data_IF_773925386026
#
_entry.id   IF_773925386026
#
_cell.length_a   1.000
_cell.length_b   1.000
_cell.length_c   1.000
_cell.angle_alpha   90.00
_cell.angle_beta   90.00
_cell.angle_gamma   90.00
#
_symmetry.space_group_name_H-M   'P 1'
#
loop_
_entity.id
_entity.type
_entity.pdbx_description
1 polymer ?
#
# COMPACT_ATOMS: atom_id res chain seq x y z
N UNK A 1 -0.06 23.21 2.95
CA UNK A 1 1.68 22.95 2.34
C UNK A 1 0.80 22.68 0.69
N UNK A 2 1.98 23.42 0.30
CA UNK A 2 2.13 22.63 -1.34
C UNK A 2 3.66 22.15 -1.71
N UNK A 3 2.79 20.49 -1.69
CA UNK A 3 4.49 19.67 -2.32
C UNK A 3 4.74 20.27 -3.72
N UNK A 4 5.46 20.69 -4.53
CA UNK A 4 6.50 21.11 -5.31
C UNK A 4 5.46 20.05 -6.75
N UNK A 5 4.04 20.51 -7.07
CA UNK A 5 3.45 20.35 -8.15
C UNK A 5 2.36 20.30 -7.38
N UNK A 6 0.77 20.63 -8.06
CA UNK A 6 -0.27 20.93 -7.61
C UNK A 6 -0.99 19.49 -6.95
N UNK A 7 -0.77 19.20 -6.12
CA UNK A 7 -1.75 17.75 -5.40
C UNK A 7 -3.04 18.17 -5.99
N UNK A 8 -3.42 16.83 -6.78
CA UNK A 8 -4.83 16.90 -7.35
C UNK A 8 -5.72 17.07 -6.37
N UNK A 9 -7.31 17.54 -6.32
CA UNK A 9 -8.40 18.26 -6.05
C UNK A 9 -8.04 16.75 -4.08
N UNK A 10 -8.50 17.34 -3.07
CA UNK A 10 -8.53 16.19 -2.10
C UNK A 10 -9.57 16.21 -1.79
N UNK A 11 -10.38 14.95 -1.68
CA UNK A 11 -11.78 14.68 -0.88
C UNK A 11 -11.32 14.44 0.32
N UNK A 12 -11.86 14.01 1.41
CA UNK A 12 -12.29 13.78 2.71
C UNK A 12 -13.71 12.80 2.99
N UNK A 13 -13.63 11.48 3.83
CA UNK A 13 -14.86 11.00 3.85
C UNK A 13 -14.81 10.88 5.56
N UNK A 14 -15.42 11.43 6.12
CA UNK A 14 -16.40 11.91 7.28
C UNK A 14 -16.91 10.02 7.88
N UNK A 15 -16.18 9.42 8.41
CA UNK A 15 -16.37 8.18 8.37
C UNK A 15 -17.39 7.87 9.78
N UNK A 16 -18.14 6.91 9.76
CA UNK A 16 -19.46 6.91 11.07
C UNK A 16 -18.43 6.24 12.38
N UNK A 17 -17.46 6.10 12.24
CA UNK A 17 -16.84 5.94 13.44
C UNK A 17 -15.91 7.09 14.24
N UNK A 18 -16.33 8.45 13.29
CA UNK A 18 -15.96 9.62 13.72
C UNK A 18 -14.54 10.02 13.10
N UNK A 19 -13.66 9.11 12.32
CA UNK A 19 -12.63 9.52 12.01
C UNK A 19 -12.90 10.20 10.64
N UNK A 20 -11.77 11.40 10.05
CA UNK A 20 -11.94 11.52 8.80
C UNK A 20 -10.92 11.13 7.96
N UNK A 21 -11.01 10.67 6.72
CA UNK A 21 -10.31 10.27 5.88
C UNK A 21 -9.83 11.03 4.30
N UNK A 22 -8.48 11.11 4.21
CA UNK A 22 -8.38 12.02 2.98
C UNK A 22 -8.18 11.17 1.78
N UNK A 23 -8.55 11.17 1.07
CA UNK A 23 -8.62 10.81 -0.27
C UNK A 23 -7.88 11.30 -1.59
N UNK A 24 -7.95 10.74 -3.26
CA UNK A 24 -7.83 11.31 -4.78
C UNK A 24 -9.07 10.73 -4.86
N UNK A 25 -9.18 11.18 -5.83
CA UNK A 25 -10.77 10.88 -6.77
C UNK A 25 -10.53 11.13 -8.30
N UNK A 26 -10.23 10.47 -9.10
CA UNK A 26 -9.62 10.97 -10.54
C UNK A 26 -10.61 9.64 -11.18
N UNK A 27 -10.75 10.30 -12.56
CA UNK A 27 -11.29 9.52 -13.68
C UNK A 27 -12.95 9.21 -13.53
N UNK A 28 -13.10 8.54 -14.23
CA UNK A 28 -14.55 7.75 -14.10
C UNK A 28 -14.80 6.63 -14.60
N UNK A 29 -15.86 5.43 -14.42
CA UNK A 29 -16.30 4.23 -15.03
C UNK A 29 -16.19 3.35 -13.46
N UNK A 30 -15.61 2.55 -13.95
CA UNK A 30 -15.40 1.48 -12.65
C UNK A 30 -14.22 1.65 -11.47
N UNK A 31 -14.54 1.44 -10.57
CA UNK A 31 -13.55 1.79 -9.19
C UNK A 31 -12.02 0.79 -9.34
N UNK A 32 -11.22 1.49 -9.04
CA UNK A 32 -9.92 0.99 -8.75
C UNK A 32 -9.12 2.05 -7.43
N UNK A 33 -9.04 1.13 -6.82
CA UNK A 33 -8.74 1.36 -5.20
C UNK A 33 -7.58 1.35 -4.37
N UNK A 34 -6.66 2.15 -4.45
CA UNK A 34 -5.09 2.12 -4.63
C UNK A 34 -4.46 2.34 -2.78
N UNK A 35 -4.38 1.44 -2.37
CA UNK A 35 -3.86 1.21 -1.05
C UNK A 35 -1.87 1.01 -0.74
N UNK A 36 -1.87 2.36 -0.37
CA UNK A 36 -0.43 2.25 -0.05
C UNK A 36 0.57 1.54 0.97
N UNK A 37 1.65 1.11 1.43
CA UNK A 37 2.27 0.55 2.46
C UNK A 37 2.28 1.89 3.76
N UNK A 38 3.09 0.68 4.92
CA UNK A 38 3.63 1.23 5.83
C UNK A 38 4.43 2.41 6.52
N UNK A 39 4.85 2.55 4.90
CA UNK A 39 6.75 3.27 5.16
C UNK A 39 6.86 4.60 5.93
N UNK A 40 7.64 5.57 6.38
CA UNK A 40 7.54 6.95 7.06
C UNK A 40 7.44 7.67 5.61
N UNK A 41 6.40 8.44 6.15
CA UNK A 41 6.06 9.52 4.95
C UNK A 41 5.12 8.98 4.11
N UNK A 42 4.69 7.85 4.28
CA UNK A 42 3.14 6.83 3.43
C UNK A 42 2.07 7.87 3.19
N UNK A 43 1.76 7.85 1.94
CA UNK A 43 0.57 8.63 1.24
C UNK A 43 0.16 8.10 0.39
N UNK A 44 -1.45 7.61 0.06
CA UNK A 44 -1.75 7.22 -0.91
C UNK A 44 -0.82 8.00 -2.48
N UNK A 45 -0.91 8.95 -2.50
CA UNK A 45 -0.08 10.12 -3.51
C UNK A 45 1.33 9.72 -3.99
N UNK A 46 2.05 10.16 -2.62
CA UNK A 46 3.53 9.22 -2.87
C UNK A 46 3.91 7.69 -3.52
N UNK A 47 2.73 6.86 -3.34
CA UNK A 47 2.75 5.75 -3.61
C UNK A 47 2.86 5.37 -4.56
N UNK A 48 1.32 6.22 -5.23
CA UNK A 48 1.20 5.83 -6.94
C UNK A 48 1.04 6.62 -7.61
N UNK A 49 1.08 8.12 -7.25
CA UNK A 49 1.66 9.02 -8.38
C UNK A 49 1.88 8.67 -9.95
N UNK A 50 2.67 7.92 -10.25
CA UNK A 50 3.10 7.62 -11.66
C UNK A 50 2.51 6.10 -11.91
N UNK A 51 1.34 5.71 -11.42
CA UNK A 51 0.42 4.66 -11.67
C UNK A 51 -0.94 4.15 -11.65
N UNK A 52 -1.66 5.62 -11.04
CA UNK A 52 -3.08 5.62 -11.09
C UNK A 52 -3.26 6.49 -12.20
N UNK A 53 -2.46 7.47 -12.97
CA UNK A 53 -2.89 8.05 -14.22
C UNK A 53 -2.88 7.21 -15.38
N UNK A 54 -2.41 5.96 -15.56
CA UNK A 54 -2.74 5.14 -16.54
C UNK A 54 -3.77 4.30 -16.66
N UNK A 55 -4.44 4.20 -15.14
CA UNK A 55 -5.74 3.76 -15.07
C UNK A 55 -7.10 4.53 -15.56
N UNK A 56 -6.86 5.60 -15.16
CA UNK A 56 -7.08 6.97 -15.49
C UNK A 56 -6.98 6.89 -16.91
N UNK A 57 -6.52 6.89 -17.45
CA UNK A 57 -6.17 6.80 -19.28
C UNK A 57 -7.20 5.69 -19.88
N UNK A 58 -6.94 4.65 -18.96
CA UNK A 58 -7.71 3.48 -19.63
C UNK A 58 -9.24 3.34 -19.17
N UNK A 59 -9.72 4.55 -18.92
CA UNK A 59 -11.55 4.91 -18.33
C UNK A 59 -11.77 4.24 -16.66
N UNK A 60 -10.77 3.90 -16.02
CA UNK A 60 -11.31 3.80 -14.41
C UNK A 60 -10.83 5.04 -13.66
N UNK A 61 -12.07 4.69 -12.49
CA UNK A 61 -12.12 5.94 -11.79
C UNK A 61 -10.96 5.54 -10.30
N UNK A 62 -9.53 6.23 -10.23
CA UNK A 62 -9.06 5.85 -9.40
C UNK A 62 -9.43 6.42 -7.84
N UNK A 63 -9.78 5.56 -7.05
CA UNK A 63 -9.44 6.45 -5.30
C UNK A 63 -8.56 5.98 -4.90
N UNK A 64 -7.69 6.92 -4.12
CA UNK A 64 -6.52 6.56 -3.48
C UNK A 64 -6.50 7.68 -2.08
N UNK A 65 -6.70 6.58 -1.37
CA UNK A 65 -7.23 7.23 0.50
C UNK A 65 -5.35 7.17 0.78
N UNK A 66 -5.04 8.18 1.73
CA UNK A 66 -4.72 7.89 2.58
C UNK A 66 -4.79 7.15 4.14
N UNK A 67 -4.48 6.13 4.48
CA UNK A 67 -4.77 5.35 5.38
C UNK A 67 -4.57 6.17 7.16
N UNK A 68 -5.88 6.01 8.17
CA UNK A 68 -5.55 6.36 9.20
C UNK A 68 -4.54 5.74 9.67
N UNK A 69 -3.86 7.25 10.49
CA UNK A 69 -2.68 7.97 11.17
C UNK A 69 -1.33 8.01 10.16
N UNK A 70 -1.99 8.29 8.32
CA UNK A 70 -1.28 8.53 7.46
C UNK A 70 -1.49 9.58 6.57
N UNK A 71 -0.39 10.04 5.83
CA UNK A 71 -0.73 11.17 4.86
C UNK A 71 -1.54 12.30 5.69
N UNK A 72 -2.81 12.56 4.76
CA UNK A 72 -3.68 13.78 5.53
C UNK A 72 -5.38 13.50 6.20
N UNK A 73 -5.11 12.12 6.45
CA UNK A 73 -5.94 11.38 6.92
C UNK A 73 -5.46 11.51 8.57
N UNK A 74 -6.65 11.29 9.64
CA UNK A 74 -6.94 11.92 10.78
C UNK A 74 -5.46 10.86 11.84
N UNK A 75 -5.01 11.37 12.88
CA UNK A 75 -4.17 10.47 13.24
C UNK A 75 -4.05 9.95 14.72
N UNK A 76 -5.21 9.18 14.83
CA UNK A 76 -5.50 8.95 16.77
C UNK A 76 -4.59 8.49 17.26
N UNK A 77 -4.04 8.79 18.49
CA UNK A 77 -3.12 8.60 19.37
C UNK A 77 -3.80 7.68 20.44
N UNK A 78 -4.79 7.44 20.42
CA UNK A 78 -5.71 6.90 21.75
C UNK A 78 -6.17 5.46 21.49
N UNK A 79 -5.81 5.00 20.57
CA UNK A 79 -6.46 3.47 19.97
C UNK A 79 -5.21 2.74 19.07
N UNK A 80 -5.28 1.75 18.96
CA UNK A 80 -4.25 0.77 18.60
C UNK A 80 -4.61 0.69 17.20
N UNK A 81 -3.80 0.59 16.18
CA UNK A 81 -3.86 0.27 14.67
C UNK A 81 -3.92 -1.07 14.28
N UNK A 82 -4.92 -1.88 14.70
CA UNK A 82 -5.12 -3.31 14.34
C UNK A 82 -5.33 -3.65 12.65
N UNK A 83 -5.02 -4.47 12.01
CA UNK A 83 -6.23 -4.37 10.83
C UNK A 83 -6.68 -4.00 10.17
N UNK A 84 -7.79 -4.57 11.31
CA UNK A 84 -9.76 -4.09 11.34
C UNK A 84 -9.74 -3.19 11.54
N UNK A 85 -8.98 -2.35 11.77
CA UNK A 85 -9.43 -1.00 12.05
C UNK A 85 -9.18 -0.11 11.07
N UNK A 86 -8.03 -0.15 10.53
CA UNK A 86 -7.77 0.04 8.79
C UNK A 86 -8.92 -0.36 7.56
N UNK A 87 -9.04 -1.65 7.46
CA UNK A 87 -9.91 -2.24 7.01
C UNK A 87 -11.54 -1.19 6.96
N UNK A 88 -11.89 -0.97 8.30
CA UNK A 88 -12.91 -0.36 8.65
C UNK A 88 -13.30 0.67 8.45
N UNK A 89 -11.27 1.63 8.43
CA UNK A 89 -11.82 2.93 7.69
C UNK A 89 -11.77 2.75 6.39
N UNK A 90 -11.42 1.97 5.31
CA UNK A 90 -11.34 2.14 3.89
C UNK A 90 -12.39 1.79 3.81
N UNK A 91 -12.96 0.51 4.33
CA UNK A 91 -14.57 0.49 3.63
C UNK A 91 -15.93 1.93 3.88
N UNK A 92 -15.27 2.48 4.95
CA UNK A 92 -16.29 3.38 5.62
C UNK A 92 -15.93 4.62 4.30
N UNK A 93 -14.67 4.70 3.82
CA UNK A 93 -14.29 5.71 2.71
C UNK A 93 -14.92 5.53 1.54
N UNK A 94 -14.98 4.04 1.28
CA UNK A 94 -15.47 4.07 0.18
C UNK A 94 -17.10 3.92 0.10
N UNK A 95 -17.90 3.82 1.25
CA UNK A 95 -19.12 4.00 1.34
C UNK A 95 -19.43 5.43 1.02
N UNK A 96 -18.70 6.27 1.51
CA UNK A 96 -18.69 7.85 1.50
C UNK A 96 -18.56 8.12 -0.12
N UNK A 97 -17.23 7.57 -0.36
CA UNK A 97 -17.75 7.87 -2.47
C UNK A 97 -18.35 7.06 -2.88
N UNK A 98 -19.25 6.68 -2.53
CA UNK A 98 -20.54 5.72 -3.40
C UNK A 98 -20.22 4.60 -4.11
N UNK A 99 -18.94 3.89 -3.78
CA UNK A 99 -18.21 2.83 -4.20
C UNK A 99 -19.14 1.53 -3.69
N UNK A 100 -19.79 0.92 -5.05
CA UNK A 100 -20.55 -0.37 -4.37
C UNK A 100 -19.51 -2.26 -4.58
N UNK A 101 -18.88 -1.61 -5.83
CA UNK A 101 -18.12 -2.70 -6.28
C UNK A 101 -16.49 -2.17 -6.75
N UNK A 102 -15.15 -2.46 -6.08
CA UNK A 102 -13.92 -1.93 -6.60
C UNK A 102 -13.00 -3.47 -7.21
N UNK A 103 -12.01 -2.82 -7.50
CA UNK A 103 -10.62 -3.61 -7.62
C UNK A 103 -9.72 -2.83 -6.41
N UNK A 104 -8.90 -3.80 -5.70
CA UNK A 104 -8.05 -2.87 -4.70
C UNK A 104 -6.65 -3.54 -5.51
N UNK A 105 -5.63 -2.29 -5.34
CA UNK A 105 -4.50 -2.40 -5.51
C UNK A 105 -3.39 -2.24 -4.42
N UNK A 106 -3.12 -3.35 -3.72
CA UNK A 106 -2.41 -3.06 -2.47
C UNK A 106 -0.63 -3.26 -2.77
N UNK A 107 -0.03 -2.54 -1.74
CA UNK A 107 1.29 -3.20 -1.89
C UNK A 107 1.83 -2.88 0.05
N UNK A 108 2.15 -3.46 0.44
CA UNK A 108 2.54 -4.01 1.52
C UNK A 108 1.58 -4.01 2.72
N UNK A 109 1.37 -2.94 3.29
CA UNK A 109 0.43 -2.66 4.70
C UNK A 109 -1.34 -2.83 3.48
N UNK A 110 -0.68 -1.86 2.45
CA UNK A 110 -2.17 -1.59 1.60
C UNK A 110 -2.11 -2.83 1.07
N UNK A 111 -1.64 -3.84 1.03
CA UNK A 111 -1.81 -5.27 0.31
C UNK A 111 -2.55 -6.17 1.75
N UNK A 112 -2.33 -6.18 2.95
CA UNK A 112 -2.78 -6.63 3.99
C UNK A 112 -4.25 -6.24 4.32
N UNK A 113 -4.49 -4.97 3.77
CA UNK A 113 -5.66 -4.20 4.07
C UNK A 113 -6.67 -4.66 2.84
N UNK A 114 -6.55 -4.82 1.84
CA UNK A 114 -7.02 -5.57 0.63
C UNK A 114 -7.28 -6.64 0.36
N UNK A 115 -6.11 -7.40 1.53
CA UNK A 115 -6.86 -8.83 1.75
C UNK A 115 -7.83 -8.77 2.76
N UNK A 116 -7.91 -8.17 3.97
CA UNK A 116 -8.74 -7.72 4.79
C UNK A 116 -10.07 -7.42 3.97
N UNK A 117 -10.10 -6.65 3.35
CA UNK A 117 -11.24 -6.17 2.57
C UNK A 117 -12.42 -7.14 1.83
N UNK A 118 -10.99 -8.28 1.02
CA UNK A 118 -11.46 -8.91 0.36
C UNK A 118 -12.14 -10.27 1.24
N UNK A 119 -11.63 -10.62 2.44
CA UNK A 119 -12.24 -11.71 3.19
C UNK A 119 -13.40 -11.51 4.28
N UNK A 120 -13.02 -9.81 4.54
CA UNK A 120 -14.61 -9.27 5.01
C UNK A 120 -15.58 -9.12 4.51
N UNK A 121 -15.85 -8.31 3.27
CA UNK A 121 -16.49 -7.66 2.53
C UNK A 121 -16.28 -8.30 0.75
N UNK A 122 -16.64 -10.15 0.65
CA UNK A 122 -16.37 -10.25 -0.78
C UNK A 122 -17.28 -9.79 -1.47
N UNK A 123 -18.66 -9.49 -1.51
CA UNK A 123 -19.56 -8.62 -2.55
C UNK A 123 -18.80 -7.36 -2.51
N UNK A 124 -17.73 -6.66 -2.34
CA UNK A 124 -17.44 -5.24 -2.66
C UNK A 124 -16.21 -5.59 -3.61
N UNK A 125 -15.19 -6.60 -3.48
CA UNK A 125 -14.12 -6.67 -3.90
C UNK A 125 -14.42 -7.64 -5.72
N UNK A 126 -13.98 -7.15 -6.89
CA UNK A 126 -13.98 -7.95 -7.95
C UNK A 126 -12.64 -8.02 -8.50
N UNK A 127 -11.58 -7.98 -7.77
CA UNK A 127 -10.09 -8.16 -8.30
C UNK A 127 -9.54 -7.74 -7.07
N UNK A 128 -8.27 -8.32 -7.15
CA UNK A 128 -7.22 -8.15 -6.63
C UNK A 128 -5.71 -7.55 -6.99
N UNK A 129 -4.80 -6.81 -6.66
CA UNK A 129 -3.91 -6.59 -7.09
C UNK A 129 -2.76 -6.54 -6.32
N UNK A 130 -1.79 -7.24 -5.99
CA UNK A 130 -1.24 -7.30 -4.99
C UNK A 130 0.13 -7.17 -4.97
N UNK A 131 1.28 -6.19 -4.38
CA UNK A 131 2.58 -6.25 -4.47
C UNK A 131 2.95 -6.36 -3.03
N UNK A 132 3.74 -7.63 -2.82
CA UNK A 132 4.02 -8.51 -1.69
C UNK A 132 3.59 -7.91 -0.58
N UNK A 133 2.43 -8.70 -0.06
CA UNK A 133 1.25 -8.44 0.65
C UNK A 133 1.95 -8.76 2.11
N UNK A 134 1.27 -7.79 3.30
CA UNK A 134 1.61 -8.02 4.67
C UNK A 134 0.53 -8.61 5.07
N UNK A 135 0.57 -9.64 6.18
CA UNK A 135 -0.15 -10.81 6.45
C UNK A 135 0.22 -12.64 5.71
N UNK A 136 1.36 -12.27 5.34
CA UNK A 136 1.19 -13.55 4.89
C UNK A 136 2.74 -14.83 5.86
N UNK A 137 2.99 -13.66 6.53
CA UNK A 137 4.59 -14.36 7.96
C UNK A 137 3.81 -13.57 8.95
N UNK A 138 4.56 -13.93 10.40
CA UNK A 138 4.33 -13.40 11.39
C UNK A 138 5.60 -12.67 11.85
N UNK A 139 5.48 -11.66 12.78
CA UNK A 139 6.38 -10.73 13.28
C UNK A 139 7.79 -11.09 13.29
N UNK A 140 8.15 -12.43 13.91
CA UNK A 140 9.55 -12.61 14.01
C UNK A 140 10.17 -12.74 12.93
N UNK A 141 9.89 -13.63 11.64
CA UNK A 141 9.83 -13.35 10.26
C UNK A 141 10.01 -11.94 9.26
N UNK A 142 9.52 -11.29 9.79
CA UNK A 142 9.69 -9.78 8.94
C UNK A 142 10.48 -9.26 9.58
N UNK A 143 10.79 -9.35 11.52
CA UNK A 143 12.01 -8.70 12.28
C UNK A 143 13.48 -9.41 11.17
N UNK A 144 13.21 -10.42 10.82
CA UNK A 144 14.64 -11.10 10.32
C UNK A 144 14.90 -10.37 8.56
N UNK A 145 13.64 -9.87 7.89
CA UNK A 145 14.51 -8.88 6.95
C UNK A 145 15.24 -7.95 7.01
N UNK A 146 15.99 -7.67 6.54
CA UNK A 146 17.45 -6.57 5.80
C UNK A 146 16.54 -5.19 6.12
N UNK A 147 15.35 -5.06 5.33
CA UNK A 147 14.73 -3.47 5.42
C UNK A 147 13.86 -3.39 6.55
N UNK A 148 13.32 -4.61 6.75
CA UNK A 148 12.90 -3.82 8.14
C UNK A 148 13.71 -3.80 9.30
N UNK A 149 14.92 -4.40 9.30
CA UNK A 149 15.93 -4.13 10.57
C UNK A 149 16.26 -2.58 10.13
N UNK A 150 16.35 -2.18 9.17
CA UNK A 150 16.84 -1.27 8.76
C UNK A 150 15.89 -0.15 9.26
N UNK A 151 14.38 -0.15 9.18
CA UNK A 151 13.30 0.80 9.34
C UNK A 151 13.54 0.85 11.12
N UNK A 152 13.53 -0.56 11.67
CA UNK A 152 13.50 -0.75 13.15
C UNK A 152 14.69 0.33 14.04
N UNK A 153 16.18 0.27 12.89
CA UNK A 153 17.31 0.95 13.41
C UNK A 153 16.98 2.46 13.66
N UNK A 154 16.17 3.18 12.60
CA UNK A 154 16.08 4.48 12.08
C UNK A 154 15.29 5.12 12.99
N UNK A 155 13.77 4.33 13.08
CA UNK A 155 12.85 5.16 14.00
C UNK A 155 12.88 4.66 15.54
N UNK A 156 13.79 3.07 16.07
CA UNK A 156 14.18 2.91 17.57
C UNK A 156 15.13 4.03 18.03
N UNK A 157 15.95 4.51 17.03
CA UNK A 157 17.30 5.10 17.57
C UNK A 157 17.18 6.57 18.27
N UNK A 158 15.27 6.96 18.29
CA UNK A 158 15.18 8.37 19.02
C UNK A 158 15.70 9.42 18.26
N UNK A 159 16.48 9.28 17.37
CA UNK A 159 17.06 10.61 16.41
C UNK A 159 16.09 10.89 14.87
N UNK A 160 16.32 12.50 14.76
CA UNK A 160 15.41 12.74 14.17
C UNK A 160 15.94 12.06 12.95
N UNK A 161 14.67 11.76 12.11
CA UNK A 161 15.41 11.06 10.26
C UNK A 161 15.54 12.27 9.80
N UNK A 162 16.57 12.54 8.78
CA UNK A 162 16.95 13.36 7.76
C UNK A 162 16.74 12.82 6.45
N UNK A 163 16.45 13.63 5.39
CA UNK A 163 16.91 13.82 4.11
C UNK A 163 18.02 12.49 3.74
N UNK A 164 18.99 12.63 4.27
CA UNK A 164 19.93 11.57 4.33
C UNK A 164 19.71 10.07 4.31
N UNK A 165 19.18 9.97 5.86
CA UNK A 165 18.50 8.65 6.44
C UNK A 165 17.45 8.38 5.74
N UNK A 166 16.70 9.07 5.02
CA UNK A 166 15.38 8.39 4.70
C UNK A 166 15.79 8.06 2.89
N UNK A 167 16.82 8.84 2.33
CA UNK A 167 17.02 8.24 0.68
C UNK A 167 18.43 6.77 0.99
N UNK A 168 18.98 6.35 1.72
CA UNK A 168 19.56 5.22 2.22
C UNK A 168 18.56 4.51 2.49
N UNK A 169 17.55 4.74 3.52
CA UNK A 169 16.62 3.73 3.77
C UNK A 169 15.89 2.75 2.60
N UNK A 170 15.80 4.08 1.39
CA UNK A 170 14.82 3.71 0.36
C UNK A 170 15.84 3.08 -0.39
N UNK A 171 16.88 3.65 -0.90
CA UNK A 171 17.96 3.16 -1.78
C UNK A 171 18.58 1.25 -1.04
N UNK A 172 18.43 1.52 0.01
CA UNK A 172 19.09 -0.04 0.07
C UNK A 172 18.42 -1.04 1.12
N UNK A 173 17.02 -0.82 1.66
CA UNK A 173 15.96 -1.11 2.68
C UNK A 173 14.73 -1.57 1.45
N UNK A 174 14.44 -0.74 0.68
CA UNK A 174 13.56 -1.21 -0.34
C UNK A 174 13.64 -1.41 -1.50
N UNK A 175 14.67 -0.94 -2.31
CA UNK A 175 14.84 -0.95 -3.45
C UNK A 175 15.77 -2.02 -3.78
N UNK A 176 16.23 -2.32 -5.08
CA UNK A 176 16.70 -3.13 -5.79
C UNK A 176 18.04 -1.77 -6.70
N UNK A 177 17.57 -1.05 -7.31
CA UNK A 177 18.13 -0.28 -7.95
C UNK A 177 18.02 1.09 -7.48
N UNK A 178 19.14 1.89 -6.65
CA UNK A 178 19.35 3.09 -6.11
C UNK A 178 18.86 4.23 -6.26
N UNK A 179 19.38 4.15 -8.20
CA UNK A 179 18.77 5.23 -8.85
C UNK A 179 16.85 6.01 -8.26
N UNK A 180 16.60 4.98 -8.01
CA UNK A 180 14.73 5.08 -7.82
C UNK A 180 14.53 5.73 -6.42
N UNK A 181 15.67 5.85 -5.52
CA UNK A 181 15.87 6.65 -3.99
C UNK A 181 16.16 8.22 -4.47
N UNK A 182 15.01 9.09 -5.53
CA UNK A 182 15.62 10.37 -5.95
C UNK A 182 15.45 11.20 -5.12
N UNK A 183 16.03 12.71 -4.97
CA UNK A 183 15.91 13.61 -3.93
C UNK A 183 13.95 14.24 -3.70
N UNK A 184 13.38 14.24 -5.15
CA UNK A 184 11.77 14.55 -4.92
C UNK A 184 11.01 13.44 -4.30
N UNK A 185 11.28 12.42 -4.28
CA UNK A 185 10.53 11.09 -3.82
C UNK A 185 10.86 11.52 -1.84
N UNK A 186 12.62 11.74 -1.67
CA UNK A 186 12.71 12.05 -0.52
C UNK A 186 12.05 13.01 0.26
N UNK A 187 12.12 14.49 -0.48
CA UNK A 187 11.38 15.65 -0.23
C UNK A 187 9.60 15.65 -0.03
N UNK A 188 9.18 14.48 -1.19
CA UNK A 188 7.86 14.35 -0.53
C UNK A 188 7.65 13.58 0.78
N UNK A 189 8.58 12.71 1.13
CA UNK A 189 8.04 11.75 2.03
C UNK A 189 8.59 12.28 3.61
N UNK A 190 9.38 13.59 3.47
CA UNK A 190 9.99 14.07 4.67
C UNK A 190 8.87 15.40 5.20
N UNK A 191 8.33 15.55 3.40
CA UNK A 191 6.88 16.91 3.94
C UNK A 191 5.94 16.06 4.47
N UNK A 192 5.57 14.45 4.32
CA UNK A 192 4.59 14.02 5.08
C UNK A 192 5.02 13.34 6.65
N UNK A 193 6.47 13.06 6.25
CA UNK A 193 6.83 12.72 7.70
C UNK A 193 6.15 14.21 8.90
N UNK A 194 6.70 15.20 8.45
CA UNK A 194 6.50 16.61 9.30
C UNK A 194 4.24 16.29 9.96
N UNK A 195 3.77 15.62 9.81
CA UNK A 195 2.93 15.68 9.83
C UNK A 195 1.98 14.62 9.86
N UNK A 196 2.83 13.50 10.44
CA UNK A 196 3.15 11.60 10.77
C UNK A 196 2.88 12.14 12.39
N UNK A 197 2.37 11.42 12.85
CA UNK A 197 2.56 11.03 14.61
C UNK A 197 3.29 9.20 14.52
N UNK A 198 4.52 9.25 15.39
CA UNK A 198 4.57 7.60 15.43
C UNK A 198 3.52 6.54 15.85
N UNK A 199 2.67 6.72 16.41
CA UNK A 199 1.58 5.93 17.12
C UNK A 199 1.40 5.33 16.30
N UNK A 200 0.89 5.39 14.82
CA UNK A 200 0.50 4.25 13.88
C UNK A 200 1.37 3.29 13.54
N UNK A 201 2.92 3.67 13.68
CA UNK A 201 3.95 2.63 13.28
C UNK A 201 3.92 1.96 14.69
N UNK A 202 3.91 2.39 15.70
CA UNK A 202 4.34 1.85 16.91
C UNK A 202 3.08 0.92 17.25
N UNK A 203 1.85 0.81 17.19
CA UNK A 203 0.53 0.19 17.66
C UNK A 203 -0.26 -0.82 16.41
N UNK A 204 0.40 -0.61 15.00
CA UNK A 204 0.07 -1.56 13.89
C UNK A 204 0.40 -2.64 14.54
N UNK A 205 -0.85 -3.65 13.59
CA UNK A 205 -0.71 -5.03 14.47
C UNK A 205 -1.64 -5.78 12.84
N UNK A 206 -0.71 -6.41 12.33
CA UNK A 206 -1.17 -7.22 10.84
C UNK A 206 -0.98 -9.25 11.08
N UNK A 207 -2.23 -9.34 11.31
CA UNK A 207 -2.13 -10.83 11.60
C UNK A 207 -1.84 -11.87 10.69
N UNK A 208 -1.90 -12.52 10.62
CA UNK A 208 -1.15 -13.84 9.89
C UNK A 208 -2.59 -14.28 9.08
N UNK A 209 -2.65 -14.04 7.91
CA UNK A 209 -4.07 -14.24 7.12
C UNK A 209 -4.16 -15.27 6.31
N UNK A 210 -2.71 -16.15 6.11
CA UNK A 210 -2.28 -17.42 5.23
C UNK A 210 -3.56 -18.55 5.02
N UNK A 211 -4.34 -18.92 6.48
CA UNK A 211 -4.93 -19.63 6.42
C UNK A 211 -6.13 -19.62 5.90
N UNK A 212 -6.22 -17.83 5.82
CA UNK A 212 -7.87 -17.71 4.89
C UNK A 212 -7.94 -17.01 3.84
N UNK A 213 -6.53 -17.20 3.51
CA UNK A 213 -6.34 -17.23 1.51
C UNK A 213 -7.14 -18.01 1.18
N UNK A 214 -8.19 -19.06 1.21
CA UNK A 214 -8.35 -19.86 -0.19
C UNK A 214 -10.28 -19.80 0.58
N UNK A 215 -10.19 -18.45 1.02
CA UNK A 215 -11.61 -17.83 1.04
C UNK A 215 -11.65 -17.17 -0.33
N UNK A 216 -10.52 -16.37 -0.95
CA UNK A 216 -10.89 -15.82 -1.64
C UNK A 216 -11.43 -16.07 -3.46
N UNK A 217 -12.21 -15.98 -3.72
CA UNK A 217 -13.27 -16.15 -4.51
C UNK A 217 -12.89 -15.05 -5.81
N UNK A 218 -12.61 -14.03 -5.47
CA UNK A 218 -11.95 -12.51 -6.87
C UNK A 218 -10.87 -13.40 -7.48
N UNK A 219 -10.50 -12.92 -8.65
CA UNK A 219 -9.05 -13.25 -9.26
C UNK A 219 -7.94 -12.28 -8.49
N UNK A 220 -6.82 -12.69 -8.96
CA UNK A 220 -5.86 -12.07 -8.05
C UNK A 220 -5.22 -12.31 -9.01
N UNK A 221 -4.21 -10.91 -8.69
CA UNK A 221 -2.99 -10.24 -9.54
C UNK A 221 -2.17 -10.26 -8.77
N UNK A 222 -1.05 -11.31 -8.24
CA UNK A 222 0.47 -10.49 -7.50
C UNK A 222 1.48 -10.13 -8.28
N UNK A 223 2.65 -9.32 -7.64
CA UNK A 223 3.85 -8.90 -8.08
C UNK A 223 4.37 -9.56 -6.64
N UNK A 224 5.94 -9.90 -6.71
CA UNK A 224 6.99 -9.92 -5.86
C UNK A 224 8.16 -9.60 -6.77
N UNK A 225 8.95 -8.99 -5.94
CA UNK A 225 10.38 -8.05 -6.72
C UNK A 225 11.29 -9.23 -5.94
N UNK A 226 12.50 -10.42 -6.45
CA UNK A 226 13.52 -11.25 -5.98
C UNK A 226 14.09 -10.54 -5.07
N UNK A 227 14.65 -9.25 -4.73
CA UNK A 227 15.85 -8.61 -4.29
C UNK A 227 14.36 -7.87 -3.16
N UNK A 228 13.61 -8.56 -2.36
CA UNK A 228 12.63 -7.95 -1.54
C UNK A 228 13.38 -8.31 -0.35
N UNK A 229 13.21 -6.90 0.25
CA UNK A 229 14.30 -6.75 1.59
C UNK A 229 13.12 -6.48 2.59
N UNK A 230 11.80 -6.60 2.50
CA UNK A 230 11.10 -5.87 3.66
C UNK A 230 10.04 -6.91 3.88
N UNK A 231 9.85 -7.70 3.37
CA UNK A 231 8.76 -9.21 2.90
C UNK A 231 9.40 -10.37 3.21
N UNK A 232 9.48 -11.41 3.71
CA UNK A 232 9.95 -13.19 3.83
C UNK A 232 9.48 -13.75 2.51
N UNK A 233 10.08 -14.14 1.47
CA UNK A 233 9.94 -14.84 0.20
C UNK A 233 9.27 -16.06 0.68
N UNK A 234 8.90 -16.50 1.41
CA UNK A 234 8.02 -17.84 1.81
C UNK A 234 6.40 -17.24 1.29
N UNK A 235 5.84 -15.94 1.38
CA UNK A 235 5.16 -15.05 1.29
C UNK A 235 4.76 -15.73 -0.31
N UNK A 236 5.70 -15.93 -1.38
CA UNK A 236 5.46 -16.33 -2.62
C UNK A 236 4.52 -17.80 -2.58
N UNK A 237 5.19 -18.23 -1.83
CA UNK A 237 4.46 -19.54 -1.59
C UNK A 237 3.00 -20.33 -1.11
N UNK A 238 3.12 -19.07 -0.08
CA UNK A 238 1.84 -18.58 0.69
C UNK A 238 1.14 -18.68 -0.48
N UNK A 239 1.23 -17.33 -1.14
CA UNK A 239 0.40 -16.88 -2.15
C UNK A 239 -0.02 -18.25 -3.18
N UNK A 240 0.61 -18.74 -3.90
CA UNK A 240 0.14 -19.79 -4.89
C UNK A 240 0.01 -20.70 -4.08
N UNK A 241 -0.13 -21.13 -3.28
CA UNK A 241 -0.58 -22.25 -2.76
C UNK A 241 -1.77 -22.24 -1.95
N UNK A 242 -2.29 -20.94 -1.79
CA UNK A 242 -3.74 -20.84 -0.89
C UNK A 242 -4.42 -19.92 -1.48
N UNK A 243 -4.12 -19.20 -2.52
CA UNK A 243 -5.04 -18.25 -3.52
C UNK A 243 -5.70 -19.22 -4.50
N UNK A 244 -6.62 -19.69 -5.07
CA UNK A 244 -6.87 -20.27 -6.27
C UNK A 244 -7.02 -19.78 -7.35
N UNK A 245 -7.49 -18.34 -7.55
CA UNK A 245 -7.79 -17.42 -8.95
C UNK A 245 -6.51 -16.49 -9.09
N UNK A 246 -4.90 -17.13 -8.76
CA UNK A 246 -3.64 -16.43 -8.81
C UNK A 246 -3.05 -16.68 -10.27
N UNK A 247 -2.75 -14.91 -10.85
CA UNK A 247 -1.62 -15.12 -11.21
C UNK A 247 -0.85 -14.38 -10.48
N UNK A 248 0.90 -14.96 -10.81
CA UNK A 248 1.30 -14.34 -9.91
C UNK A 248 2.90 -13.86 -10.60
N UNK A 249 3.56 -12.78 -10.72
CA UNK A 249 4.14 -12.46 -11.57
C UNK A 249 5.48 -11.97 -10.81
N UNK A 250 7.27 -12.73 -10.43
CA UNK A 250 8.50 -12.57 -10.24
C UNK A 250 9.05 -11.91 -10.75
N UNK A 251 9.57 -10.97 -10.17
CA UNK A 251 10.48 -9.82 -11.23
C UNK A 251 11.71 -9.88 -10.45
N UNK A 252 12.66 -10.03 -11.39
CA UNK A 252 14.11 -10.24 -10.82
C UNK A 252 14.76 -8.61 -10.87
N UNK A 253 15.60 -7.94 -10.20
CA UNK A 253 16.10 -6.78 -10.50
C UNK A 253 15.33 -6.08 -9.97
N UNK A 254 14.47 -6.58 -9.19
CA UNK A 254 13.24 -5.34 -8.48
C UNK A 254 12.80 -5.74 -6.61
N UNK A 255 13.22 -4.45 -5.78
CA UNK A 255 12.90 -4.62 -4.57
C UNK A 255 11.42 -4.89 -4.04
N UNK A 256 11.01 -3.89 -3.05
CA UNK A 256 9.89 -3.90 -2.90
C UNK A 256 8.47 -3.01 -3.38
N UNK A 257 9.42 -2.27 -3.88
CA UNK A 257 8.24 -1.52 -4.74
C UNK A 257 8.44 -1.87 -6.30
N UNK A 258 7.54 -2.58 -6.68
CA UNK A 258 7.24 -3.51 -8.02
C UNK A 258 6.58 -2.01 -9.30
N UNK A 259 5.96 -1.39 -8.56
CA UNK A 259 5.27 -0.12 -9.07
C UNK A 259 6.11 1.11 -9.35
N UNK A 260 7.24 1.18 -9.13
CA UNK A 260 8.28 1.91 -8.87
C UNK A 260 9.36 1.31 -9.64
N UNK A 261 9.64 0.99 -9.35
CA UNK A 261 11.29 0.60 -10.03
C UNK A 261 10.83 -0.73 -11.65
N UNK A 262 9.50 -0.79 -11.90
CA UNK A 262 9.43 -1.50 -12.80
C UNK A 262 8.04 -0.73 -13.54
N UNK A 263 7.86 0.65 -13.51
CA UNK A 263 6.24 0.98 -13.34
C UNK A 263 5.69 0.94 -14.69
N UNK A 264 6.30 0.60 -15.72
CA UNK A 264 5.66 0.59 -17.22
C UNK A 264 5.14 -0.73 -17.60
N UNK A 265 6.31 -1.46 -16.79
CA UNK A 265 5.30 -2.97 -16.80
C UNK A 265 4.19 -3.17 -15.70
N UNK A 266 4.64 -2.94 -14.42
CA UNK A 266 3.63 -2.85 -14.01
C UNK A 266 2.38 -1.78 -14.23
N UNK A 267 2.39 -0.90 -14.81
CA UNK A 267 0.93 -0.31 -15.10
C UNK A 267 0.46 -1.06 -16.06
N UNK A 268 1.03 -1.55 -17.30
CA UNK A 268 0.30 -2.34 -18.24
C UNK A 268 -0.17 -3.52 -17.94
N UNK A 269 0.57 -4.27 -16.87
CA UNK A 269 0.05 -5.72 -16.39
C UNK A 269 -1.71 -5.40 -15.43
N UNK A 270 -1.35 -3.93 -14.62
CA UNK A 270 -2.65 -4.00 -14.11
C UNK A 270 -3.68 -3.55 -15.55
N UNK A 271 -3.62 -2.69 -16.44
CA UNK A 271 -4.72 -2.73 -17.06
C UNK A 271 -4.84 -3.93 -18.08
N UNK A 272 -3.88 -4.56 -18.59
CA UNK A 272 -4.15 -6.03 -19.17
C UNK A 272 -5.19 -6.89 -18.13
N UNK A 273 -5.02 -6.76 -16.61
CA UNK A 273 -5.25 -7.92 -16.08
C UNK A 273 -7.07 -7.19 -15.27
N UNK A 274 -7.35 -6.05 -15.47
CA UNK A 274 -8.19 -5.01 -15.48
C UNK A 274 -9.83 -5.76 -16.61
N UNK A 275 -9.04 -5.74 -17.65
CA UNK A 275 -9.35 -5.83 -19.10
C UNK A 275 -9.74 -7.53 -18.85
N UNK A 276 -8.71 -8.58 -19.02
CA UNK A 276 -9.07 -9.70 -19.45
C UNK A 276 -8.78 -10.59 -18.00
N UNK A 277 -8.48 -10.40 -17.12
CA UNK A 277 -8.49 -11.05 -16.00
C UNK A 277 -9.61 -11.58 -15.20
#
# INVERSE_FOLDING_TARGET
MRMNGRLPEANYADCANGYRIHYLDEGQGDAVVFLHGSGPGASGYSNFKTNYPSLVEAGYRCIIPDHIGYGFSDKPTDVDHPLSFFVECIKQTLDVAGVKKCTLVGNSLGGAIALGLALEYPALVEKLILMAPGGLSDLPEYQQMPGMQKVFKVFGSGEPVTPEVMKDLFATGLMHDPRYATDELVEERMQIMQIMNGHVMATMQVPVLVDRLHELECPVLGFWGMDEKMMPENGIMAMARNIKHLRLILVTECGHWVMVEHEAMFNRACVDFLLYG
#
